data_IF_256151863225
#
_entry.id   IF_256151863225
#
_cell.length_a   1.000
_cell.length_b   1.000
_cell.length_c   1.000
_cell.angle_alpha   90.00
_cell.angle_beta   90.00
_cell.angle_gamma   90.00
#
_symmetry.space_group_name_H-M   'P 1'
#
loop_
_entity.id
_entity.type
_entity.pdbx_description
1 polymer ?
#
# COMPACT_ATOMS: atom_id res chain seq x y z
N UNK A 1 -8.33 19.13 5.13
CA UNK A 1 -8.06 17.91 5.23
C UNK A 1 -7.84 17.45 3.80
N UNK A 2 -6.77 17.10 3.15
CA UNK A 2 -6.86 16.69 1.96
C UNK A 2 -7.63 15.47 1.12
N UNK A 3 -7.91 15.71 -0.54
CA UNK A 3 -9.04 14.86 -1.06
C UNK A 3 -8.17 13.37 -1.06
N UNK A 4 -8.80 12.38 -0.62
CA UNK A 4 -8.25 10.79 -0.36
C UNK A 4 -8.67 10.14 -1.64
N UNK A 5 -7.77 9.66 -1.80
CA UNK A 5 -7.71 8.62 -3.64
C UNK A 5 -7.95 7.60 -2.58
N UNK A 6 -8.86 6.21 -3.58
CA UNK A 6 -8.64 4.90 -3.58
C UNK A 6 -7.37 4.49 -4.88
N UNK A 7 -6.33 3.88 -4.65
CA UNK A 7 -5.66 3.18 -5.43
C UNK A 7 -5.37 1.57 -5.45
N UNK A 8 -5.83 1.01 -6.93
CA UNK A 8 -5.31 -0.12 -6.89
C UNK A 8 -4.31 -0.48 -7.81
N UNK A 9 -3.13 -0.93 -6.96
CA UNK A 9 -1.88 -1.37 -7.17
C UNK A 9 -1.95 -3.01 -8.00
N UNK A 10 -0.99 -2.68 -9.06
CA UNK A 10 -1.03 -4.53 -9.95
C UNK A 10 0.37 -5.13 -9.23
N UNK A 11 0.26 -5.44 -7.73
CA UNK A 11 1.80 -6.11 -7.80
C UNK A 11 1.95 -5.92 -6.10
N UNK A 12 2.37 -6.89 -5.15
CA UNK A 12 2.60 -6.28 -3.85
C UNK A 12 4.65 -6.36 -3.17
N UNK A 13 5.47 -5.86 -4.11
CA UNK A 13 6.44 -6.05 -3.98
C UNK A 13 6.93 -4.53 -3.49
N UNK A 14 7.02 -4.33 -4.64
CA UNK A 14 7.15 -2.59 -4.74
C UNK A 14 6.10 -1.94 -4.39
N UNK A 15 4.94 -2.32 -4.95
CA UNK A 15 3.34 -1.85 -4.61
C UNK A 15 3.52 -1.77 -3.06
N UNK A 16 3.88 -2.36 -2.25
CA UNK A 16 3.75 -2.08 -0.57
C UNK A 16 4.41 -0.80 -0.43
N UNK A 17 6.13 -1.06 -0.58
CA UNK A 17 6.76 0.80 -1.30
C UNK A 17 5.63 1.70 -1.29
N UNK A 18 5.55 1.83 -2.42
CA UNK A 18 4.56 2.77 -3.38
C UNK A 18 3.13 2.86 -2.46
N UNK A 19 2.48 1.92 -1.87
CA UNK A 19 1.36 2.34 -0.97
C UNK A 19 1.67 2.44 0.56
N UNK A 20 2.94 1.87 1.04
CA UNK A 20 2.69 2.78 2.28
C UNK A 20 3.21 4.36 2.17
N UNK A 21 3.96 5.06 1.29
CA UNK A 21 4.08 6.42 1.18
C UNK A 21 2.28 6.89 1.02
N UNK A 22 1.42 6.36 -0.05
CA UNK A 22 0.14 6.98 -0.45
C UNK A 22 -0.44 7.13 0.76
N UNK A 23 -0.39 5.36 2.08
CA UNK A 23 -1.02 5.19 2.67
C UNK A 23 -0.48 6.63 3.98
N UNK A 24 0.50 6.62 3.95
CA UNK A 24 1.28 7.79 4.75
C UNK A 24 0.57 9.02 4.52
N UNK A 25 0.62 9.42 3.23
CA UNK A 25 -0.48 10.64 2.95
C UNK A 25 -2.35 10.54 3.29
N UNK A 26 -2.30 9.69 3.92
CA UNK A 26 -3.73 9.27 4.25
C UNK A 26 -4.74 8.70 2.82
N UNK A 27 -4.01 8.06 1.75
CA UNK A 27 -4.91 7.42 0.32
C UNK A 27 -5.12 6.16 0.74
N UNK A 28 -6.30 5.66 0.38
CA UNK A 28 -6.05 3.58 0.40
C UNK A 28 -5.61 3.08 -0.58
N UNK A 29 -4.87 1.98 -0.41
CA UNK A 29 -4.42 1.27 -1.65
C UNK A 29 -5.08 -0.12 -1.27
N UNK A 30 -5.33 -0.71 -2.69
CA UNK A 30 -5.38 -2.32 -2.58
C UNK A 30 -4.62 -2.87 -3.48
N UNK A 31 -3.63 -3.65 -3.41
CA UNK A 31 -2.60 -4.51 -3.50
C UNK A 31 -3.21 -5.77 -3.81
N UNK A 32 -2.68 -5.59 -5.63
CA UNK A 32 -2.91 -7.32 -6.28
C UNK A 32 -1.56 -8.20 -5.49
N UNK A 33 -2.09 -9.51 -5.39
CA UNK A 33 -1.01 -10.48 -5.29
C UNK A 33 -1.34 -11.94 -4.87
N UNK A 34 -0.43 -12.87 -4.47
CA UNK A 34 -0.57 -14.17 -4.11
C UNK A 34 -1.42 -14.27 -2.67
N UNK A 35 -2.11 -15.24 -2.69
CA UNK A 35 -2.91 -15.63 -1.82
C UNK A 35 -1.77 -15.54 -0.11
N UNK A 36 -1.18 -16.13 -0.31
CA UNK A 36 -0.03 -16.05 1.51
C UNK A 36 0.45 -14.41 1.15
N UNK A 37 0.33 -13.46 0.50
CA UNK A 37 1.05 -12.45 0.55
C UNK A 37 -0.31 -11.60 0.91
N UNK A 38 -1.62 -11.71 0.41
CA UNK A 38 -2.55 -10.60 0.70
C UNK A 38 -2.93 -11.07 2.41
N UNK A 39 -2.68 -12.47 2.80
CA UNK A 39 -2.72 -12.49 4.06
C UNK A 39 -1.90 -12.16 4.87
N UNK A 40 -0.62 -11.97 4.71
CA UNK A 40 0.21 -11.27 5.68
C UNK A 40 0.24 -9.89 5.66
N UNK A 41 -0.06 -9.50 4.60
CA UNK A 41 -0.27 -8.10 4.07
C UNK A 41 -1.51 -7.25 5.21
N UNK A 42 -3.02 -8.49 5.02
CA UNK A 42 -3.59 -7.77 5.70
C UNK A 42 -3.58 -7.95 7.28
N UNK A 43 -2.96 -9.17 7.55
CA UNK A 43 -3.06 -9.22 9.05
C UNK A 43 -2.36 -8.17 9.94
N UNK A 44 -0.76 -8.44 9.09
CA UNK A 44 0.82 -7.69 9.68
C UNK A 44 1.03 -6.12 9.10
N UNK A 45 0.23 -5.71 8.36
CA UNK A 45 0.86 -4.85 7.01
C UNK A 45 1.89 -4.70 6.89
N UNK A 46 2.15 -4.13 5.54
CA UNK A 46 3.53 -3.65 5.09
C UNK A 46 4.48 -2.87 6.14
N UNK A 47 5.52 -3.88 6.30
CA UNK A 47 6.65 -2.87 6.70
C UNK A 47 7.58 -2.93 5.81
N UNK A 48 7.56 -1.58 5.96
CA UNK A 48 9.00 -1.16 4.86
C UNK A 48 10.37 -0.23 5.58
N UNK A 49 11.01 -0.63 5.30
CA UNK A 49 12.53 -0.07 5.67
C UNK A 49 13.39 0.98 4.15
N UNK A 50 12.94 2.28 4.54
CA UNK A 50 13.90 3.13 3.37
C UNK A 50 14.22 3.98 4.12
N UNK A 51 15.25 4.74 3.09
CA UNK A 51 16.24 6.12 3.76
C UNK A 51 14.75 7.12 3.67
N UNK A 52 15.68 8.11 4.37
CA UNK A 52 14.79 9.67 4.61
C UNK A 52 16.12 10.65 4.18
N UNK A 53 15.60 11.85 3.30
CA UNK A 53 16.92 12.57 2.73
C UNK A 53 17.03 13.04 4.22
N UNK A 54 18.49 13.38 4.63
CA UNK A 54 18.87 14.45 5.84
C UNK A 54 18.71 13.37 6.93
N UNK A 55 18.53 12.35 6.91
CA UNK A 55 18.53 11.31 8.02
C UNK A 55 19.53 10.27 7.54
N UNK A 56 20.56 9.99 8.97
CA UNK A 56 21.04 8.43 8.99
C UNK A 56 20.08 7.46 9.00
N UNK A 57 20.44 6.30 8.47
CA UNK A 57 19.87 4.99 8.75
C UNK A 57 18.48 5.05 7.57
N UNK A 58 17.90 3.64 7.92
CA UNK A 58 16.81 3.62 7.61
C UNK A 58 15.57 3.74 8.54
N UNK A 59 14.57 4.42 8.17
CA UNK A 59 13.50 4.55 8.58
C UNK A 59 12.49 3.23 8.87
N UNK A 60 11.83 2.69 9.69
CA UNK A 60 11.05 1.47 9.54
C UNK A 60 9.89 1.99 9.57
N UNK A 61 8.43 1.97 8.78
CA UNK A 61 7.31 2.28 8.78
C UNK A 61 6.01 1.00 8.30
N UNK A 62 5.82 0.84 9.78
CA UNK A 62 4.45 0.15 9.57
C UNK A 62 3.09 0.71 9.06
N UNK A 63 2.25 -0.41 7.83
CA UNK A 63 1.19 0.31 7.33
C UNK A 63 -0.01 0.58 8.22
N UNK A 64 0.05 -0.34 9.41
CA UNK A 64 -0.67 -0.50 10.40
C UNK A 64 -1.13 0.78 11.07
N UNK A 65 -0.28 1.67 11.34
CA UNK A 65 -0.19 2.96 11.93
C UNK A 65 -0.29 3.89 11.23
N UNK A 66 -0.71 4.09 9.79
CA UNK A 66 -0.29 4.88 8.95
C UNK A 66 -2.21 5.89 8.67
N UNK A 67 -2.27 7.00 8.76
CA UNK A 67 -3.46 7.73 9.02
C UNK A 67 -4.66 7.30 7.34
N UNK A 68 -3.79 6.91 6.07
CA UNK A 68 -3.78 5.67 5.04
C UNK A 68 -4.27 4.14 5.04
N UNK A 69 -5.13 3.21 4.83
CA UNK A 69 -4.96 1.89 4.81
C UNK A 69 -4.52 1.70 3.28
N UNK A 70 -3.95 0.11 4.00
CA UNK A 70 -3.24 -0.57 2.69
C UNK A 70 -4.00 -2.28 2.92
N UNK A 71 -4.82 -2.55 2.17
CA UNK A 71 -5.20 -4.16 1.99
C UNK A 71 -4.92 -5.09 0.63
N UNK A 72 -5.12 -6.18 0.61
CA UNK A 72 -4.79 -6.64 -0.19
C UNK A 72 -4.99 -8.11 -0.52
N UNK A 73 -5.08 -8.44 -2.23
CA UNK A 73 -6.40 -9.52 -2.67
C UNK A 73 -5.55 -9.80 -3.94
N UNK A 74 -6.45 -11.07 -4.10
CA UNK A 74 -6.30 -11.54 -5.78
C UNK A 74 -7.00 -11.20 -6.62
N UNK A 75 -7.14 -10.96 -8.12
CA UNK A 75 -7.81 -10.45 -8.62
C UNK A 75 -9.22 -10.17 -8.98
N UNK A 76 -9.64 -11.41 -8.14
CA UNK A 76 -11.15 -11.98 -8.36
C UNK A 76 -11.94 -10.56 -7.31
N UNK A 77 -13.29 -10.26 -7.79
CA UNK A 77 -13.93 -9.68 -7.76
C UNK A 77 -13.73 -8.01 -7.53
N UNK A 78 -12.74 -7.78 -7.91
CA UNK A 78 -11.87 -6.07 -8.23
C UNK A 78 -11.93 -5.67 -9.56
N UNK A 79 -12.76 -4.56 -9.28
CA UNK A 79 -13.48 -3.89 -10.44
C UNK A 79 -12.61 -2.28 -10.65
N UNK A 80 -11.63 -1.87 -11.77
CA UNK A 80 -11.21 -1.21 -11.85
C UNK A 80 -11.69 0.22 -11.75
N UNK A 81 -12.91 0.13 -11.82
CA UNK A 81 -13.89 1.66 -12.00
C UNK A 81 -14.24 1.85 -10.60
N UNK A 82 -13.74 1.01 -9.77
CA UNK A 82 -13.77 1.55 -8.24
C UNK A 82 -13.17 2.14 -7.69
N UNK A 83 -12.19 2.92 -8.94
CA UNK A 83 -10.53 3.65 -7.86
C UNK A 83 -10.44 4.60 -9.22
N UNK A 84 -9.73 5.33 -7.79
CA UNK A 84 -9.16 6.83 -9.03
C UNK A 84 -8.27 6.49 -9.78
N UNK A 85 -7.33 5.46 -9.27
CA UNK A 85 -6.04 5.45 -9.74
C UNK A 85 -5.80 4.16 -9.84
N UNK A 86 -5.08 3.25 -11.16
CA UNK A 86 -4.37 1.99 -11.21
C UNK A 86 -3.10 2.01 -11.48
N UNK A 87 -1.89 1.48 -11.26
CA UNK A 87 -0.85 1.11 -10.70
C UNK A 87 -0.23 0.53 -10.97
N UNK A 88 0.68 0.25 -12.23
CA UNK A 88 1.86 -1.26 -11.95
C UNK A 88 2.34 -1.24 -11.42
N UNK A 89 3.12 -2.00 -10.14
CA UNK A 89 4.61 -1.67 -8.95
C UNK A 89 5.03 -2.69 -9.11
#
# INVERSE_FOLDING_TARGET
MGTKYKILIMGASYGSLLGTKLALAGHSTHLICLPAEADLINKEGAVVRMPVKGRDGLVEINSKKLPGKITAGGTAGVKPSDYDLVALA
#
